data_IF_120711058877
#
_entry.id   IF_120711058877
#
_cell.length_a   1.000
_cell.length_b   1.000
_cell.length_c   1.000
_cell.angle_alpha   90.00
_cell.angle_beta   90.00
_cell.angle_gamma   90.00
#
_symmetry.space_group_name_H-M   'P 1'
#
loop_
_entity.id
_entity.type
_entity.pdbx_description
1 polymer ?
#
# COMPACT_ATOMS: atom_id res chain seq x y z
N UNK A 1 4.56 -15.99 -0.33
CA UNK A 1 5.63 -14.95 -0.46
C UNK A 1 5.85 -13.54 -1.42
N UNK A 2 5.31 -13.79 -2.47
CA UNK A 2 5.88 -12.64 -3.58
C UNK A 2 4.60 -12.20 -3.53
N UNK A 3 3.40 -12.47 -3.69
CA UNK A 3 2.22 -11.78 -3.65
C UNK A 3 1.93 -10.75 -2.83
N UNK A 4 1.99 -11.40 -1.43
CA UNK A 4 2.37 -9.88 -0.20
C UNK A 4 3.67 -9.36 -0.69
N UNK A 5 4.48 -9.34 -0.96
CA UNK A 5 5.42 -8.20 -1.34
C UNK A 5 4.76 -7.31 -2.53
N UNK A 6 4.58 -8.16 -3.30
CA UNK A 6 3.90 -7.45 -4.56
C UNK A 6 3.00 -6.16 -3.92
N UNK A 7 2.16 -6.46 -3.47
CA UNK A 7 1.10 -5.89 -2.47
C UNK A 7 1.73 -4.37 -1.82
N UNK A 8 2.52 -5.18 -1.25
CA UNK A 8 2.77 -3.89 -0.63
C UNK A 8 3.61 -2.92 -1.23
N UNK A 9 4.66 -3.55 -2.49
CA UNK A 9 4.43 -2.94 -3.55
C UNK A 9 3.86 -1.97 -3.66
N UNK A 10 2.63 -2.30 -4.06
CA UNK A 10 1.75 -1.16 -4.67
C UNK A 10 1.44 -0.50 -3.84
N UNK A 11 0.90 -1.06 -2.68
CA UNK A 11 0.35 -0.01 -1.55
C UNK A 11 1.58 1.07 -1.07
N UNK A 12 2.50 0.56 -1.09
CA UNK A 12 3.74 1.96 -1.27
C UNK A 12 3.70 3.37 -2.59
N UNK A 13 3.11 2.79 -3.50
CA UNK A 13 2.71 3.57 -4.50
C UNK A 13 1.21 4.22 -4.89
N UNK A 14 0.89 3.53 -3.80
CA UNK A 14 -0.29 4.15 -3.35
C UNK A 14 -0.71 5.55 -2.78
N UNK A 15 0.44 5.96 -2.28
CA UNK A 15 0.17 7.15 -1.17
C UNK A 15 -0.19 8.06 -1.62
N UNK A 16 -0.80 9.16 -0.98
CA UNK A 16 -1.44 10.19 -1.75
C UNK A 16 -0.52 11.32 -1.58
N UNK A 17 1.08 11.45 -1.59
CA UNK A 17 1.72 12.30 -1.40
C UNK A 17 1.64 13.62 -2.48
N UNK A 18 1.86 14.91 -2.16
CA UNK A 18 2.00 15.68 -2.74
C UNK A 18 3.28 15.61 -3.79
N UNK A 19 3.43 15.05 -4.69
CA UNK A 19 4.59 14.56 -5.68
C UNK A 19 4.46 16.11 -6.54
N UNK A 20 5.62 15.94 -7.29
CA UNK A 20 5.64 16.90 -8.55
C UNK A 20 5.22 16.04 -9.50
N UNK A 21 4.86 16.75 -10.88
CA UNK A 21 4.79 15.65 -12.04
C UNK A 21 5.22 15.07 -12.58
N UNK A 22 6.64 15.21 -12.25
CA UNK A 22 7.59 14.03 -12.86
C UNK A 22 7.56 13.08 -11.72
N UNK A 23 7.49 13.62 -10.44
CA UNK A 23 7.35 12.24 -9.64
C UNK A 23 5.83 11.54 -9.86
N UNK A 24 4.70 12.21 -9.86
CA UNK A 24 3.36 11.37 -9.62
C UNK A 24 3.61 10.45 -11.27
N UNK A 25 4.56 10.89 -12.23
CA UNK A 25 4.63 10.14 -13.71
C UNK A 25 5.09 8.80 -13.37
N UNK A 26 6.49 8.71 -12.34
CA UNK A 26 7.36 8.08 -12.42
C UNK A 26 6.71 6.56 -11.51
N UNK A 27 5.98 7.29 -10.16
CA UNK A 27 4.90 6.69 -9.39
C UNK A 27 4.18 5.78 -10.25
N UNK A 28 3.37 6.84 -10.57
CA UNK A 28 2.43 5.75 -11.82
C UNK A 28 2.60 4.82 -12.49
N UNK A 29 3.77 5.58 -13.16
CA UNK A 29 4.76 4.26 -14.33
C UNK A 29 4.75 2.99 -12.63
N UNK A 30 5.22 2.97 -11.83
CA UNK A 30 6.17 2.00 -11.00
C UNK A 30 4.43 1.34 -10.45
N UNK A 31 3.54 1.79 -10.18
CA UNK A 31 2.17 1.19 -9.92
C UNK A 31 1.55 -0.06 -11.11
N UNK A 32 1.57 0.53 -12.41
CA UNK A 32 1.25 0.12 -13.65
C UNK A 32 2.24 -1.32 -13.65
N UNK A 33 3.39 -0.92 -13.43
CA UNK A 33 4.25 -1.96 -13.59
C UNK A 33 4.45 -3.51 -12.74
N UNK A 34 4.24 -3.14 -11.59
CA UNK A 34 4.06 -4.30 -10.19
C UNK A 34 2.78 -4.25 -10.60
N UNK A 35 1.75 -3.94 -10.97
CA UNK A 35 0.16 -4.32 -10.99
C UNK A 35 0.16 -5.14 -12.05
N UNK A 36 1.11 -5.23 -13.05
CA UNK A 36 1.27 -5.86 -14.21
C UNK A 36 1.93 -7.23 -14.03
N UNK A 37 2.76 -7.18 -13.17
CA UNK A 37 3.88 -7.65 -12.47
C UNK A 37 3.14 -9.13 -11.38
N UNK A 38 1.99 -8.86 -10.86
CA UNK A 38 1.37 -9.19 -10.02
C UNK A 38 0.31 -9.94 -10.60
N UNK A 39 -0.54 -9.40 -11.49
CA UNK A 39 -1.36 -10.47 -12.43
C UNK A 39 -0.55 -11.51 -13.24
N UNK A 40 0.73 -10.80 -13.84
CA UNK A 40 1.12 -11.85 -14.26
C UNK A 40 1.90 -13.56 -13.42
N UNK A 41 2.04 -12.45 -11.79
CA UNK A 41 2.75 -13.91 -11.24
C UNK A 41 1.68 -14.86 -10.63
N UNK A 42 -0.05 -14.77 -10.20
CA UNK A 42 -1.15 -15.06 -10.19
C UNK A 42 -1.56 -16.40 -11.51
N UNK A 43 -1.04 -15.70 -12.38
CA UNK A 43 -1.55 -16.71 -13.59
C UNK A 43 -0.22 -17.41 -13.97
N UNK A 44 0.78 -16.94 -13.77
CA UNK A 44 1.74 -18.67 -13.71
C UNK A 44 2.14 -19.44 -12.45
N UNK A 45 2.32 -18.59 -11.51
CA UNK A 45 2.08 -19.20 -10.07
C UNK A 45 1.01 -20.62 -9.92
N UNK A 46 -0.44 -19.87 -9.99
CA UNK A 46 -1.47 -20.40 -9.76
C UNK A 46 -2.32 -21.15 -11.14
N UNK A 47 -1.24 -22.09 -11.53
CA UNK A 47 -2.07 -22.82 -12.74
C UNK A 47 -2.70 -24.19 -12.18
N UNK A 48 -2.97 -23.93 -10.53
CA UNK A 48 -4.09 -24.93 -10.42
C UNK A 48 -5.61 -24.21 -10.17
N UNK A 49 -5.84 -22.79 -10.75
CA UNK A 49 -6.96 -21.97 -10.49
C UNK A 49 -7.15 -22.23 -11.89
N UNK A 50 -8.93 -21.74 -12.30
CA UNK A 50 -9.27 -21.45 -13.33
C UNK A 50 -9.08 -19.84 -13.57
N UNK A 51 -8.88 -19.42 -15.05
CA UNK A 51 -8.77 -18.09 -15.41
C UNK A 51 -9.75 -17.47 -14.93
N UNK A 52 -10.80 -17.39 -14.46
CA UNK A 52 -12.11 -17.19 -13.63
C UNK A 52 -11.46 -16.45 -12.37
N UNK A 53 -10.85 -17.45 -11.19
CA UNK A 53 -10.46 -17.67 -10.07
C UNK A 53 -9.28 -17.30 -9.84
N UNK A 54 -8.22 -17.07 -11.13
CA UNK A 54 -7.25 -16.01 -11.19
C UNK A 54 -7.49 -15.12 -10.96
N UNK A 55 -8.34 -14.20 -11.98
CA UNK A 55 -9.45 -12.95 -11.84
C UNK A 55 -9.48 -12.33 -10.47
N UNK A 56 -10.72 -13.11 -9.98
CA UNK A 56 -11.14 -13.14 -8.59
C UNK A 56 -10.16 -13.04 -7.60
N UNK A 57 -8.95 -13.47 -7.74
CA UNK A 57 -7.51 -13.62 -6.55
C UNK A 57 -7.14 -12.46 -6.84
N UNK A 58 -6.60 -12.11 -8.31
CA UNK A 58 -6.25 -10.59 -8.58
C UNK A 58 -6.95 -9.47 -8.09
N UNK A 59 -8.39 -9.44 -8.10
CA UNK A 59 -9.41 -8.09 -7.88
C UNK A 59 -9.60 -8.68 -6.07
N UNK A 60 -9.64 -9.52 -5.37
CA UNK A 60 -9.41 -9.46 -4.11
C UNK A 60 -7.94 -9.07 -3.44
N UNK A 61 -6.99 -9.15 -4.22
CA UNK A 61 -5.76 -9.09 -3.54
C UNK A 61 -5.69 -6.94 -3.83
N UNK A 62 -6.02 -6.65 -4.94
CA UNK A 62 -6.36 -5.27 -5.29
C UNK A 62 -7.12 -4.68 -4.46
N UNK A 63 -8.28 -4.98 -4.34
CA UNK A 63 -8.90 -4.60 -3.09
C UNK A 63 -8.91 -3.92 -2.01
N UNK A 64 -7.56 -4.50 -1.47
CA UNK A 64 -6.55 -4.24 0.22
C UNK A 64 -6.06 -3.10 -0.08
N UNK A 65 -5.80 -2.51 -1.28
CA UNK A 65 -4.88 -1.36 -0.86
C UNK A 65 -6.26 -0.17 -0.63
N UNK A 66 -7.12 -0.09 -0.87
CA UNK A 66 -7.95 0.96 -0.55
C UNK A 66 -8.39 0.94 1.57
N UNK A 67 -8.53 -0.42 1.07
CA UNK A 67 -8.80 -0.57 2.85
C UNK A 67 -8.00 -0.50 3.59
N UNK A 68 -6.89 -0.61 3.15
CA UNK A 68 -5.14 -0.24 3.73
C UNK A 68 -4.84 1.09 3.98
N UNK A 69 -5.59 2.01 2.75
CA UNK A 69 -5.18 3.42 2.81
C UNK A 69 -6.31 4.47 3.94
N UNK A 70 -7.37 3.64 4.53
CA UNK A 70 -8.56 3.75 4.75
C UNK A 70 -8.24 3.76 6.52
N UNK A 71 -7.73 2.76 6.98
CA UNK A 71 -6.80 1.97 7.92
C UNK A 71 -5.99 2.75 8.30
N UNK A 72 -4.68 2.68 7.53
CA UNK A 72 -3.81 4.14 7.95
C UNK A 72 -4.23 5.37 7.98
N UNK A 73 -4.84 6.04 7.60
CA UNK A 73 -5.37 7.73 7.55
C UNK A 73 -5.87 7.75 8.70
N UNK A 74 -6.82 6.63 9.75
CA UNK A 74 -7.16 6.44 10.98
C UNK A 74 -6.54 6.19 12.35
N UNK A 75 -5.20 5.36 11.67
CA UNK A 75 -4.04 5.19 12.60
C UNK A 75 -3.49 6.33 12.87
N UNK A 76 -3.27 7.25 11.72
CA UNK A 76 -1.81 8.02 11.98
C UNK A 76 -2.95 8.91 12.11
N UNK A 77 -3.80 9.35 12.66
CA UNK A 77 -4.74 10.47 13.51
C UNK A 77 -4.66 9.95 14.59
N UNK A 78 -4.84 8.74 15.13
CA UNK A 78 -4.58 8.31 16.14
C UNK A 78 -3.45 8.08 16.93
N UNK A 79 -2.25 8.05 16.52
CA UNK A 79 -0.82 8.42 16.20
C UNK A 79 -1.04 9.99 16.97
N UNK A 80 -1.13 10.51 15.67
CA UNK A 80 -0.54 12.15 15.66
C UNK A 80 -1.08 12.30 17.73
N UNK A 81 -2.28 12.22 18.01
CA UNK A 81 -3.17 12.76 19.03
C UNK A 81 -2.18 11.74 20.37
N UNK A 82 -1.60 10.77 20.26
CA UNK A 82 -1.25 9.97 21.14
C UNK A 82 0.15 10.54 21.29
N UNK A 83 1.25 11.34 20.33
CA UNK A 83 2.51 12.12 19.91
C UNK A 83 2.67 13.35 20.75
N UNK A 84 1.34 13.83 20.59
CA UNK A 84 0.59 15.57 21.22
C UNK A 84 0.90 14.92 22.84
N UNK A 85 -0.13 14.55 22.74
CA UNK A 85 -0.23 14.04 24.45
C UNK A 85 0.69 13.40 25.01
N UNK A 86 1.95 12.91 24.87
CA UNK A 86 3.17 12.09 25.39
C UNK A 86 2.33 10.72 26.03
N UNK A 87 1.45 10.59 25.31
CA UNK A 87 0.79 8.81 25.82
C UNK A 87 1.77 7.56 25.15
N UNK A 88 2.66 7.15 26.36
CA UNK A 88 3.44 6.31 25.95
C UNK A 88 5.00 6.61 26.11
N UNK A 89 5.31 7.97 26.04
CA UNK A 89 6.73 8.37 26.06
C UNK A 89 6.97 8.58 24.35
N UNK A 90 6.06 9.07 23.63
CA UNK A 90 6.32 9.16 22.21
C UNK A 90 6.37 10.42 21.21
N UNK A 91 6.87 11.47 22.38
CA UNK A 91 7.46 12.52 21.70
C UNK A 91 8.57 12.45 21.29
N UNK A 92 9.21 11.36 20.53
CA UNK A 92 10.79 11.28 19.90
C UNK A 92 10.79 12.03 18.55
N UNK A 93 12.03 12.82 18.30
CA UNK A 93 12.09 13.31 17.19
C UNK A 93 11.61 12.77 15.74
N UNK A 94 11.57 11.68 15.44
CA UNK A 94 10.89 10.82 14.60
C UNK A 94 9.58 10.54 14.70
N UNK A 95 8.70 10.28 15.95
CA UNK A 95 7.58 10.08 15.99
C UNK A 95 6.92 11.69 16.02
N UNK A 96 7.40 12.58 16.37
CA UNK A 96 7.07 13.99 15.45
C UNK A 96 6.98 14.06 14.39
N UNK A 97 8.52 13.76 13.45
CA UNK A 97 8.23 14.37 12.13
C UNK A 97 6.87 13.07 11.30
N UNK A 98 7.15 12.03 11.58
CA UNK A 98 5.84 11.12 11.03
C UNK A 98 4.58 11.37 11.30
N UNK A 99 4.18 11.92 12.65
CA UNK A 99 2.56 11.83 12.66
C UNK A 99 2.27 13.83 12.94
N UNK A 100 2.72 14.43 13.30
CA UNK A 100 2.57 15.61 13.49
C UNK A 100 3.22 16.51 12.27
#
# INVERSE_FOLDING_TARGET
MEEYSLLKTLVLFAGTISLTDEGFDIVSGARRKYGALLAEYIVTSRTDLSPADQMERLLRLCSVVPHMMHASERDNSYCARMVLMNIGNLTGPLSYDLHI
#
